data_IF_341143052630
#
_entry.id   IF_341143052630
#
_cell.length_a   1.000
_cell.length_b   1.000
_cell.length_c   1.000
_cell.angle_alpha   90.00
_cell.angle_beta   90.00
_cell.angle_gamma   90.00
#
_symmetry.space_group_name_H-M   'P 1'
#
loop_
_entity.id
_entity.type
_entity.pdbx_description
1 polymer ?
#
# COMPACT_ATOMS: atom_id res chain seq x y z
N UNK A 1 -4.78 17.86 17.92
CA UNK A 1 -5.66 18.09 16.90
C UNK A 1 -4.86 17.64 15.73
N UNK A 2 -5.09 15.98 15.11
CA UNK A 2 -4.57 15.39 14.19
C UNK A 2 -5.48 16.22 13.13
N UNK A 3 -4.63 16.55 12.32
CA UNK A 3 -5.38 17.38 11.00
C UNK A 3 -5.46 16.07 9.72
N UNK A 4 -6.42 16.41 9.44
CA UNK A 4 -7.20 15.10 8.40
C UNK A 4 -7.68 15.62 7.45
N UNK A 5 -7.45 16.94 6.83
CA UNK A 5 -7.51 17.26 5.85
C UNK A 5 -5.94 17.67 5.18
N UNK A 6 -4.76 16.77 4.38
CA UNK A 6 -3.92 17.13 4.43
C UNK A 6 -3.61 18.29 3.58
N UNK A 7 -2.43 18.97 4.26
CA UNK A 7 -1.78 20.48 3.19
C UNK A 7 -1.12 19.71 2.61
N UNK A 8 -0.83 19.09 1.53
CA UNK A 8 0.05 18.94 0.37
C UNK A 8 1.22 19.82 -0.26
N UNK A 9 0.86 21.06 0.21
CA UNK A 9 1.94 21.94 0.26
C UNK A 9 2.81 21.81 0.91
N UNK A 10 2.85 21.43 2.50
CA UNK A 10 3.63 21.48 3.02
C UNK A 10 4.71 20.44 2.84
N UNK A 11 5.13 19.13 2.19
CA UNK A 11 5.44 18.41 1.73
C UNK A 11 6.88 19.28 1.14
N UNK A 12 6.57 20.10 0.12
CA UNK A 12 7.74 20.50 -0.39
C UNK A 12 8.29 21.36 0.20
N UNK A 13 7.87 22.11 1.63
CA UNK A 13 8.97 22.67 2.60
C UNK A 13 9.10 22.19 3.83
N UNK A 14 8.69 21.14 4.21
CA UNK A 14 8.94 19.93 5.29
C UNK A 14 9.31 19.16 5.11
N UNK A 15 8.81 17.67 5.36
CA UNK A 15 9.89 16.61 5.19
C UNK A 15 10.93 16.12 3.43
N UNK A 16 10.08 16.56 2.96
CA UNK A 16 10.66 16.15 1.20
C UNK A 16 12.29 16.84 1.50
N UNK A 17 12.48 18.20 1.49
CA UNK A 17 13.69 18.55 1.27
C UNK A 17 14.53 18.35 2.43
N UNK A 18 14.31 18.46 4.09
CA UNK A 18 15.01 18.10 4.92
C UNK A 18 15.71 17.01 4.39
N UNK A 19 14.89 15.61 4.63
CA UNK A 19 15.23 14.48 4.24
C UNK A 19 15.76 14.65 3.26
N UNK A 20 16.36 14.58 2.40
CA UNK A 20 17.21 14.99 0.77
C UNK A 20 18.67 16.01 1.54
N UNK A 21 18.59 16.78 2.30
CA UNK A 21 19.57 17.39 2.77
C UNK A 21 20.19 16.29 4.08
N UNK A 22 19.63 15.42 4.35
CA UNK A 22 19.73 14.38 5.74
C UNK A 22 20.51 13.43 4.92
N UNK A 23 19.81 13.25 4.16
CA UNK A 23 20.61 11.56 3.22
C UNK A 23 21.80 12.13 2.22
N UNK A 24 21.68 13.51 1.69
CA UNK A 24 23.38 13.92 1.03
C UNK A 24 24.30 13.89 2.21
N UNK A 25 23.88 14.31 3.36
CA UNK A 25 24.80 14.38 4.53
C UNK A 25 25.29 13.27 4.83
N UNK A 26 24.69 12.16 4.45
CA UNK A 26 24.82 11.00 5.23
C UNK A 26 24.52 10.28 6.79
N UNK A 27 23.33 11.25 6.58
CA UNK A 27 22.57 10.79 7.99
C UNK A 27 21.57 9.39 7.45
N UNK A 28 21.61 8.38 8.14
CA UNK A 28 21.37 7.18 8.17
C UNK A 28 20.03 7.31 8.54
N UNK A 29 19.13 7.58 7.12
CA UNK A 29 17.83 7.68 7.16
C UNK A 29 16.92 6.38 6.18
N UNK A 30 16.48 5.29 6.69
CA UNK A 30 16.36 3.85 5.96
C UNK A 30 15.08 4.34 5.12
N UNK A 31 14.16 5.11 5.61
CA UNK A 31 12.91 4.77 5.29
C UNK A 31 11.64 6.68 5.92
N UNK A 32 10.83 6.70 5.38
CA UNK A 32 9.79 7.67 5.73
C UNK A 32 8.14 7.13 5.73
N UNK A 33 7.86 7.17 6.86
CA UNK A 33 6.15 7.07 7.36
C UNK A 33 5.27 8.12 7.14
N UNK A 34 4.45 7.88 5.90
CA UNK A 34 2.84 8.34 5.92
C UNK A 34 1.81 8.24 7.06
N UNK A 35 1.03 9.07 8.31
CA UNK A 35 0.39 8.48 9.14
C UNK A 35 -0.97 8.18 8.13
N UNK A 36 -1.50 9.34 7.30
CA UNK A 36 -2.21 9.24 6.20
C UNK A 36 -3.83 9.27 7.23
N UNK A 37 -4.03 9.94 8.21
CA UNK A 37 -4.90 10.33 8.60
C UNK A 37 -5.86 10.96 7.60
N UNK A 38 -6.92 10.43 6.98
CA UNK A 38 -7.73 11.40 6.12
C UNK A 38 -8.98 11.77 6.24
N UNK A 39 -9.63 12.82 6.19
CA UNK A 39 -11.12 12.84 5.98
C UNK A 39 -11.64 12.42 4.47
N UNK A 40 -12.90 12.27 4.68
CA UNK A 40 -13.73 11.10 3.59
C UNK A 40 -13.48 12.23 2.18
N UNK A 41 -12.75 11.31 0.80
CA UNK A 41 -13.19 11.90 -0.42
C UNK A 41 -11.24 12.36 -0.90
N UNK A 42 -10.42 12.75 0.47
CA UNK A 42 -8.98 12.88 0.23
C UNK A 42 -8.10 12.20 -0.04
N UNK A 43 -8.43 10.65 -0.49
CA UNK A 43 -7.37 9.84 -0.60
C UNK A 43 -6.71 10.00 -2.44
N UNK A 44 -6.89 10.81 -2.72
CA UNK A 44 -6.59 11.54 -4.72
C UNK A 44 -5.33 12.08 -4.15
N UNK A 45 -4.95 12.49 -3.52
CA UNK A 45 -3.57 13.56 -3.76
C UNK A 45 -2.50 12.37 -2.88
N UNK A 46 -2.91 11.32 -2.49
CA UNK A 46 -2.17 10.37 -1.38
C UNK A 46 -0.92 9.84 -2.68
N UNK A 47 -0.94 9.60 -3.50
CA UNK A 47 -0.14 9.11 -4.52
C UNK A 47 1.25 9.86 -5.09
N UNK A 48 0.91 11.46 -4.51
CA UNK A 48 1.71 12.47 -5.18
C UNK A 48 2.34 12.26 -3.84
N UNK A 49 1.93 12.25 -2.82
CA UNK A 49 2.99 12.18 -1.37
C UNK A 49 3.61 11.27 -1.43
N UNK A 50 3.04 10.22 -1.33
CA UNK A 50 3.96 9.28 -1.82
C UNK A 50 4.65 9.12 -2.67
N UNK A 51 4.68 9.37 -3.58
CA UNK A 51 6.20 9.49 -4.64
C UNK A 51 7.00 10.70 -4.31
N UNK A 52 6.56 11.85 -4.14
CA UNK A 52 7.54 12.70 -3.39
C UNK A 52 8.47 12.47 -2.23
N UNK A 53 7.70 11.29 -1.16
CA UNK A 53 8.57 10.73 -0.44
C UNK A 53 9.62 10.27 -0.45
N UNK A 54 8.95 8.91 -1.63
CA UNK A 54 10.12 7.90 -2.26
C UNK A 54 11.05 8.90 -2.96
N UNK A 55 11.02 9.54 -3.73
CA UNK A 55 12.44 11.18 -4.26
C UNK A 55 12.91 11.62 -3.52
N UNK A 56 12.97 11.03 -2.01
CA UNK A 56 13.79 11.40 -1.05
C UNK A 56 15.13 11.16 -1.20
N UNK A 57 15.26 9.68 -1.74
CA UNK A 57 16.37 9.28 -1.96
C UNK A 57 16.58 8.21 -0.81
N UNK A 58 15.68 7.79 0.31
CA UNK A 58 15.11 6.57 1.46
C UNK A 58 14.80 5.62 0.50
N UNK A 59 15.57 4.20 1.47
CA UNK A 59 14.88 3.05 0.75
C UNK A 59 13.87 2.52 0.82
N UNK A 60 12.55 3.13 1.98
CA UNK A 60 11.42 2.61 1.78
C UNK A 60 10.61 3.90 2.40
N UNK A 61 9.27 3.72 2.02
CA UNK A 61 8.30 4.55 2.46
C UNK A 61 7.18 3.64 2.91
N UNK A 62 6.49 4.00 3.91
CA UNK A 62 5.17 2.76 4.13
C UNK A 62 3.99 4.08 4.81
N UNK A 63 2.52 3.52 4.65
CA UNK A 63 1.57 4.32 5.17
C UNK A 63 1.48 3.44 6.57
N UNK A 64 1.32 4.04 7.74
CA UNK A 64 1.86 3.71 9.13
C UNK A 64 1.12 4.37 9.77
N UNK A 65 -0.38 4.22 9.93
CA UNK A 65 -1.65 4.95 10.00
C UNK A 65 -2.61 4.73 9.67
N UNK A 66 -2.98 4.35 8.67
CA UNK A 66 -4.12 4.89 8.42
C UNK A 66 -5.60 4.90 8.76
N UNK A 67 -6.55 6.08 9.07
CA UNK A 67 -7.51 5.73 9.12
C UNK A 67 -8.39 7.29 8.55
N UNK A 68 -9.88 6.42 7.31
CA UNK A 68 -10.11 7.38 6.79
C UNK A 68 -11.81 7.74 7.61
N UNK A 69 -12.11 8.90 7.56
CA UNK A 69 -13.38 9.63 7.83
C UNK A 69 -14.24 8.30 7.09
N UNK A 70 -15.49 7.95 7.76
CA UNK A 70 -16.34 6.81 7.08
C UNK A 70 -16.00 5.90 6.62
N UNK A 71 -14.63 5.66 6.17
CA UNK A 71 -14.18 4.81 5.65
C UNK A 71 -15.17 4.16 4.05
N UNK A 72 -14.96 4.83 3.66
CA UNK A 72 -15.08 4.90 2.00
C UNK A 72 -14.19 3.71 1.70
N UNK A 73 -15.15 2.73 0.53
CA UNK A 73 -14.56 2.05 -0.06
C UNK A 73 -13.25 2.49 -1.18
N UNK A 74 -13.46 3.49 -2.13
CA UNK A 74 -12.77 3.94 -3.08
C UNK A 74 -11.24 4.72 -2.48
N UNK A 75 -11.82 5.51 -1.13
CA UNK A 75 -10.37 5.62 -0.82
C UNK A 75 -9.22 4.72 -0.66
N UNK A 76 -9.80 3.98 0.76
CA UNK A 76 -9.12 2.95 1.16
C UNK A 76 -8.86 2.02 -0.23
N UNK A 77 -9.32 1.83 -0.84
CA UNK A 77 -8.99 0.98 -2.38
C UNK A 77 -7.85 1.86 -2.62
N UNK A 78 -7.77 3.34 -2.99
CA UNK A 78 -6.84 4.40 -3.74
C UNK A 78 -5.83 4.19 -2.65
N UNK A 79 -5.49 3.97 -1.26
CA UNK A 79 -4.58 3.98 -0.28
C UNK A 79 -3.82 2.80 -0.97
N UNK A 80 -4.88 1.65 -0.67
CA UNK A 80 -4.01 0.08 -1.24
C UNK A 80 -3.30 0.36 -2.42
N UNK A 81 -3.51 0.86 -3.62
CA UNK A 81 -3.17 0.89 -5.13
C UNK A 81 -2.43 1.73 -5.00
N UNK A 82 -2.17 2.76 -4.44
CA UNK A 82 -1.04 3.51 -4.25
C UNK A 82 0.05 2.89 -3.64
N UNK A 83 0.62 2.11 -3.11
CA UNK A 83 1.45 1.27 -1.98
C UNK A 83 2.00 0.07 -2.68
N UNK A 84 1.07 -0.34 -3.70
CA UNK A 84 0.97 -1.37 -4.52
C UNK A 84 1.33 -0.96 -5.49
N UNK A 85 1.32 -0.08 -6.58
CA UNK A 85 2.05 0.83 -7.53
C UNK A 85 3.41 1.77 -7.46
N UNK A 86 3.96 1.88 -6.12
CA UNK A 86 4.89 2.55 -5.85
C UNK A 86 6.10 1.50 -5.36
N UNK A 87 7.13 1.09 -5.86
CA UNK A 87 8.03 0.35 -5.27
C UNK A 87 8.21 0.63 -4.25
N UNK A 88 9.14 1.49 -3.69
CA UNK A 88 9.95 1.77 -2.97
C UNK A 88 8.42 1.61 -1.51
N UNK A 89 7.35 1.79 -1.40
CA UNK A 89 6.10 1.18 -0.46
C UNK A 89 6.17 -0.07 -0.23
N UNK A 90 6.63 -0.29 1.30
CA UNK A 90 6.66 -1.37 1.68
C UNK A 90 5.61 -2.13 2.56
N UNK A 91 4.04 -1.42 2.81
CA UNK A 91 3.51 -1.53 3.83
C UNK A 91 2.34 -0.57 3.55
N UNK A 92 1.53 -1.28 4.85
CA UNK A 92 0.02 0.01 4.67
C UNK A 92 0.01 -0.72 6.26
N UNK A 93 -0.45 0.35 7.09
CA UNK A 93 -0.55 -0.39 8.63
C UNK A 93 -1.90 0.82 9.11
N UNK A 94 -3.11 0.25 10.05
CA UNK A 94 -4.07 0.81 9.55
C UNK A 94 -4.18 1.59 11.65
N UNK A 95 -4.51 2.58 11.94
CA UNK A 95 -4.75 3.30 13.42
C UNK A 95 -5.39 2.03 13.53
N UNK A 96 -5.81 1.10 13.74
CA UNK A 96 -6.62 0.57 15.06
C UNK A 96 -7.50 -0.69 14.20
N UNK A 97 -8.41 -1.54 14.29
CA UNK A 97 -9.45 -2.60 13.69
C UNK A 97 -10.90 -2.09 13.69
N UNK A 98 -11.22 -1.96 14.93
CA UNK A 98 -12.26 -1.70 14.90
C UNK A 98 -13.09 0.11 15.06
N UNK A 99 -13.96 0.78 14.88
CA UNK A 99 -14.31 1.92 15.06
C UNK A 99 -14.79 1.82 16.77
N UNK A 100 -14.65 0.86 17.35
CA UNK A 100 -15.54 0.68 18.96
C UNK A 100 -14.05 1.38 20.31
N UNK A 101 -12.77 0.96 19.32
CA UNK A 101 -11.48 1.30 19.56
C UNK A 101 -10.93 2.16 18.82
N UNK A 102 -11.55 2.88 17.89
CA UNK A 102 -10.84 3.91 17.51
C UNK A 102 -10.35 5.69 18.31
N UNK A 103 -9.52 5.92 18.53
CA UNK A 103 -8.96 7.28 18.59
C UNK A 103 -10.04 8.24 17.81
N UNK A 104 -10.83 8.12 16.86
CA UNK A 104 -11.74 8.97 16.19
C UNK A 104 -12.77 8.39 15.60
N UNK A 105 -13.20 7.04 16.97
CA UNK A 105 -15.03 6.84 16.97
C UNK A 105 -15.76 6.91 16.02
N UNK A 106 -16.26 8.26 16.39
CA UNK A 106 -17.65 9.39 15.85
C UNK A 106 -17.10 9.40 14.40
N UNK A 107 -15.85 8.96 13.92
CA UNK A 107 -15.93 9.41 12.70
C UNK A 107 -16.05 8.22 11.65
N UNK A 108 -16.14 6.86 12.39
CA UNK A 108 -15.89 5.48 11.96
C UNK A 108 -15.33 5.08 11.04
N UNK A 109 -13.59 5.06 11.17
CA UNK A 109 -12.76 5.15 9.99
C UNK A 109 -12.15 4.13 9.68
N UNK A 110 -12.44 2.87 10.25
CA UNK A 110 -11.51 1.95 9.90
C UNK A 110 -12.25 0.59 9.51
N UNK A 111 -11.99 -0.51 9.35
CA UNK A 111 -12.18 -1.84 8.20
C UNK A 111 -13.42 -2.46 8.97
N UNK A 112 -13.86 -2.33 10.71
CA UNK A 112 -14.62 -2.94 11.13
C UNK A 112 -15.42 -2.28 12.31
N UNK A 113 -17.14 -2.58 11.83
CA UNK A 113 -17.78 -1.72 12.99
C UNK A 113 -17.44 -1.97 14.45
N UNK A 114 -18.04 -1.49 15.02
CA UNK A 114 -18.34 -2.02 16.55
C UNK A 114 -18.45 -2.88 17.19
N UNK A 115 -18.77 -3.82 16.38
CA UNK A 115 -19.15 -5.43 16.71
C UNK A 115 -18.62 -6.18 15.94
N UNK A 116 -17.12 -5.78 15.27
CA UNK A 116 -16.31 -6.24 14.07
C UNK A 116 -16.85 -6.88 13.55
N UNK A 117 -18.38 -6.55 12.70
CA UNK A 117 -18.32 -6.75 11.61
C UNK A 117 -17.60 -6.25 10.15
N UNK A 118 -16.75 -6.38 9.22
CA UNK A 118 -16.47 -5.78 8.09
C UNK A 118 -17.31 -5.12 7.31
N UNK A 119 -16.75 -4.09 6.96
CA UNK A 119 -17.10 -2.58 6.21
C UNK A 119 -16.55 -2.98 4.70
N UNK A 120 -17.53 -2.12 3.75
CA UNK A 120 -16.90 -2.53 2.65
C UNK A 120 -15.30 -1.97 2.18
N UNK A 121 -15.07 -1.12 3.31
CA UNK A 121 -13.55 -0.70 2.71
C UNK A 121 -12.62 -2.00 3.24
N UNK A 122 -12.77 -3.13 4.08
CA UNK A 122 -12.53 -4.32 4.14
C UNK A 122 -11.88 -4.63 2.59
N UNK A 123 -13.57 -5.33 2.10
CA UNK A 123 -13.54 -5.94 1.39
C UNK A 123 -12.88 -5.24 -0.12
N UNK A 124 -12.64 -4.05 -0.09
CA UNK A 124 -11.95 -3.37 -1.11
C UNK A 124 -10.30 -3.23 -1.31
N UNK A 125 -9.97 -3.27 -0.03
CA UNK A 125 -8.35 -3.73 0.42
C UNK A 125 -8.33 -5.00 -0.29
N UNK A 126 -9.36 -6.03 0.29
CA UNK A 126 -8.82 -7.82 -0.18
C UNK A 126 -8.95 -7.91 -1.99
N UNK A 127 -9.57 -6.90 -2.13
CA UNK A 127 -10.29 -7.26 -3.52
C UNK A 127 -8.75 -6.45 -4.52
N UNK A 128 -8.65 -5.21 -4.01
CA UNK A 128 -7.25 -4.90 -4.60
C UNK A 128 -6.08 -5.17 -4.35
N UNK A 129 -5.69 -6.18 -3.48
CA UNK A 129 -4.49 -6.76 -3.12
C UNK A 129 -4.54 -8.42 -4.02
N UNK A 130 -5.74 -9.22 -4.02
CA UNK A 130 -6.49 -10.17 -4.80
C UNK A 130 -6.13 -9.78 -6.71
N UNK A 131 -6.53 -8.54 -6.95
CA UNK A 131 -6.26 -7.83 -8.38
C UNK A 131 -5.10 -8.02 -8.41
N UNK A 132 -4.27 -7.36 -7.71
CA UNK A 132 -2.79 -7.19 -7.71
C UNK A 132 -2.09 -8.55 -8.25
N UNK A 133 -2.44 -9.17 -7.59
CA UNK A 133 -1.82 -11.08 -7.54
C UNK A 133 -2.24 -11.46 -8.90
N UNK A 134 -2.97 -11.48 -9.59
CA UNK A 134 -3.84 -11.82 -11.12
C UNK A 134 -3.06 -10.93 -11.96
N UNK A 135 -2.71 -10.01 -11.72
CA UNK A 135 -1.90 -8.98 -12.49
C UNK A 135 -0.53 -9.72 -12.91
N UNK A 136 0.10 -9.80 -11.82
CA UNK A 136 0.96 -9.86 -11.36
C UNK A 136 1.31 -11.45 -12.35
N UNK A 137 0.40 -12.22 -12.11
CA UNK A 137 0.76 -13.77 -12.63
C UNK A 137 0.24 -13.56 -14.19
N UNK A 138 -0.92 -12.94 -14.76
CA UNK A 138 -1.31 -12.48 -16.24
C UNK A 138 0.01 -12.06 -16.75
N UNK A 139 0.76 -11.27 -16.12
CA UNK A 139 1.63 -10.22 -17.12
C UNK A 139 2.99 -11.41 -17.00
N UNK A 140 3.06 -12.27 -15.89
CA UNK A 140 3.97 -13.40 -16.22
C UNK A 140 3.95 -14.29 -17.58
N UNK A 141 2.88 -14.40 -17.61
CA UNK A 141 2.06 -15.58 -18.97
C UNK A 141 2.38 -14.80 -20.43
N UNK A 142 2.22 -13.64 -19.81
CA UNK A 142 1.83 -12.54 -21.38
C UNK A 142 3.18 -12.23 -21.59
N UNK A 143 4.61 -11.88 -21.23
CA UNK A 143 5.38 -11.68 -20.97
C UNK A 143 6.12 -13.13 -21.66
N UNK A 144 5.82 -14.03 -21.54
CA UNK A 144 6.21 -15.08 -22.21
C UNK A 144 6.10 -15.27 -23.55
N UNK A 145 4.95 -14.57 -24.33
CA UNK A 145 4.42 -14.65 -25.63
C UNK A 145 5.97 -14.00 -26.85
N UNK A 146 6.85 -13.39 -26.34
CA UNK A 146 8.36 -12.89 -27.21
C UNK A 146 8.71 -13.91 -26.82
N UNK A 147 9.19 -13.87 -28.50
CA UNK A 147 10.13 -15.00 -28.88
C UNK A 147 11.38 -15.64 -27.93
N UNK A 148 11.91 -14.87 -26.58
CA UNK A 148 13.24 -14.84 -26.28
C UNK A 148 12.87 -14.59 -24.67
N UNK A 149 11.90 -14.76 -24.17
CA UNK A 149 12.11 -15.16 -22.67
C UNK A 149 10.99 -16.35 -22.28
N UNK A 150 12.02 -17.10 -21.12
CA UNK A 150 11.53 -18.08 -20.31
C UNK A 150 10.28 -17.97 -19.40
N UNK A 151 9.34 -18.67 -19.45
CA UNK A 151 7.96 -19.09 -18.77
C UNK A 151 8.60 -19.50 -17.20
N UNK A 152 7.89 -19.56 -15.95
CA UNK A 152 8.04 -19.96 -14.99
C UNK A 152 8.61 -21.91 -15.49
N UNK A 153 10.15 -21.97 -14.72
CA UNK A 153 10.17 -23.26 -14.75
C UNK A 153 11.83 -23.63 -15.43
N UNK A 154 12.42 -22.86 -15.87
CA UNK A 154 14.30 -22.82 -15.69
C UNK A 154 14.67 -22.10 -14.86
N UNK A 155 15.43 -22.58 -13.56
CA UNK A 155 16.19 -22.39 -12.79
C UNK A 155 17.66 -21.28 -13.89
N UNK A 156 17.73 -20.03 -13.30
CA UNK A 156 18.48 -19.32 -13.92
C UNK A 156 19.38 -18.62 -12.34
N UNK A 157 20.91 -19.15 -12.27
CA UNK A 157 21.23 -18.18 -11.13
C UNK A 157 21.56 -17.39 -11.13
N UNK A 158 21.10 -16.28 -10.69
CA UNK A 158 21.75 -15.13 -10.58
C UNK A 158 21.20 -14.15 -10.41
N UNK A 159 19.45 -14.03 -10.86
CA UNK A 159 18.32 -13.14 -10.67
C UNK A 159 17.74 -13.13 -9.28
N UNK A 160 17.97 -11.85 -8.31
CA UNK A 160 17.34 -12.04 -7.39
C UNK A 160 15.60 -11.63 -7.08
N UNK A 161 15.00 -12.53 -8.06
CA UNK A 161 13.13 -12.69 -7.98
C UNK A 161 13.01 -13.04 -6.48
N UNK A 162 12.21 -12.37 -5.74
CA UNK A 162 11.58 -12.82 -4.69
C UNK A 162 10.67 -14.22 -4.92
N UNK A 163 10.78 -15.05 -4.10
CA UNK A 163 10.35 -16.37 -4.00
C UNK A 163 8.78 -16.66 -3.81
N UNK A 164 7.99 -15.82 -3.93
CA UNK A 164 6.85 -15.96 -3.54
C UNK A 164 5.99 -16.36 -4.68
N UNK A 165 6.34 -17.08 -5.93
CA UNK A 165 5.79 -17.55 -6.67
C UNK A 165 4.95 -19.26 -6.50
N UNK A 166 5.71 -19.48 -5.60
CA UNK A 166 6.43 -21.33 -5.92
C UNK A 166 5.72 -21.89 -5.08
N UNK A 167 5.27 -20.95 -4.03
CA UNK A 167 4.25 -22.06 -2.86
C UNK A 167 3.01 -21.49 -2.73
N UNK A 168 2.37 -20.99 -3.72
CA UNK A 168 1.70 -19.81 -4.00
C UNK A 168 0.60 -20.78 -5.21
N UNK A 169 1.44 -21.38 -5.75
CA UNK A 169 0.40 -22.27 -7.01
C UNK A 169 -0.59 -23.48 -6.47
N UNK A 170 0.06 -24.09 -5.44
CA UNK A 170 -0.56 -24.83 -4.14
C UNK A 170 -1.80 -24.21 -3.72
N UNK A 171 -1.97 -22.63 -3.32
CA UNK A 171 -2.64 -22.14 -2.53
C UNK A 171 -4.20 -21.91 -3.56
N UNK A 172 -4.23 -21.85 -4.98
CA UNK A 172 -5.00 -21.40 -6.21
C UNK A 172 -5.77 -22.51 -6.51
N UNK A 173 -5.42 -24.12 -5.83
CA UNK A 173 -6.31 -25.22 -6.49
C UNK A 173 -7.02 -25.02 -4.82
N UNK A 174 -7.21 -24.76 -4.14
CA UNK A 174 -7.58 -24.61 -2.69
C UNK A 174 -9.03 -23.59 -2.66
N UNK A 175 -8.52 -22.51 -3.42
CA UNK A 175 -9.49 -22.07 -3.46
C UNK A 175 -11.00 -21.86 -4.06
N UNK A 176 -10.13 -22.45 -5.36
CA UNK A 176 -11.06 -22.51 -6.46
C UNK A 176 -12.29 -24.05 -5.85
N UNK A 177 -11.86 -24.76 -4.79
CA UNK A 177 -12.61 -25.94 -4.37
C UNK A 177 -13.28 -25.61 -3.20
N UNK A 178 -13.69 -24.04 -3.04
CA UNK A 178 -14.41 -23.65 -1.85
C UNK A 178 -15.57 -22.34 -2.11
N UNK A 179 -15.67 -22.18 -3.36
CA UNK A 179 -16.54 -21.62 -4.18
C UNK A 179 -17.68 -22.49 -4.97
#
# INVERSE_FOLDING_TARGET
MVETTPNWSQLGVGVVPHVKIWVEAVIPIDGIGSQSHLAAGNAGGVKAAVDALAGTGVLEVAITGSDITGAASDDYWVVTDVCLRVETCVGITTWGVSDGDSWGASQTPLFFYINYQPKGAHFAVANALTQEWLNITICHISQCDTPRRVCLGDRHPGSGVSNRGTETAKWLTALYLLV
#
